data_IF_023347951006
#
_entry.id   IF_023347951006
#
_cell.length_a   1.000
_cell.length_b   1.000
_cell.length_c   1.000
_cell.angle_alpha   90.00
_cell.angle_beta   90.00
_cell.angle_gamma   90.00
#
_symmetry.space_group_name_H-M   'P 1'
#
loop_
_entity.id
_entity.type
_entity.pdbx_description
1 polymer ?
#
# COMPACT_ATOMS: atom_id res chain seq x y z
N UNK A 1 7.06 -10.96 2.05
CA UNK A 1 7.20 -10.59 0.76
C UNK A 1 8.31 -9.56 -0.07
N UNK A 2 9.74 -10.74 0.28
CA UNK A 2 10.61 -9.70 -0.40
C UNK A 2 11.76 -11.30 -2.02
N UNK A 3 10.82 -12.19 -1.20
CA UNK A 3 12.25 -13.14 -1.85
C UNK A 3 11.71 -13.49 -3.07
N UNK A 4 11.12 -13.00 -4.25
CA UNK A 4 10.97 -12.99 -5.73
C UNK A 4 11.23 -12.08 -6.24
N UNK A 5 12.06 -11.19 -6.04
CA UNK A 5 12.85 -10.64 -7.15
C UNK A 5 14.33 -10.14 -6.90
N UNK A 6 15.57 -11.30 -6.68
CA UNK A 6 16.72 -11.17 -6.76
C UNK A 6 17.90 -11.89 -7.59
N UNK A 7 17.87 -11.28 -8.71
CA UNK A 7 18.88 -11.49 -9.74
C UNK A 7 19.81 -10.12 -9.88
N UNK A 8 19.42 -9.40 -9.10
CA UNK A 8 20.56 -8.24 -10.05
C UNK A 8 21.38 -7.51 -9.09
N UNK A 9 22.75 -7.83 -8.65
CA UNK A 9 23.89 -7.75 -7.76
C UNK A 9 23.53 -5.82 -6.57
N UNK A 10 22.61 -5.61 -6.26
CA UNK A 10 22.75 -4.44 -5.78
C UNK A 10 23.31 -3.62 -4.31
N UNK A 11 22.87 -5.03 -3.64
CA UNK A 11 23.24 -4.75 -2.25
C UNK A 11 24.67 -5.97 -1.92
N UNK A 12 25.49 -5.18 -1.33
CA UNK A 12 26.45 -5.85 -1.20
C UNK A 12 26.24 -6.95 0.81
N UNK A 13 25.56 -6.60 1.19
CA UNK A 13 24.77 -7.27 2.54
C UNK A 13 24.26 -8.23 1.76
N UNK A 14 23.35 -8.81 0.70
CA UNK A 14 22.97 -9.95 -0.06
C UNK A 14 23.46 -11.16 -0.21
N UNK A 15 24.86 -11.16 -0.11
CA UNK A 15 25.87 -11.68 -0.29
C UNK A 15 26.16 -12.85 0.75
N UNK A 16 26.16 -12.09 2.16
CA UNK A 16 25.79 -12.63 2.84
C UNK A 16 24.90 -13.47 3.71
N UNK A 17 23.37 -12.67 3.08
CA UNK A 17 22.02 -14.37 3.29
C UNK A 17 21.99 -15.60 2.70
N UNK A 18 22.63 -15.83 1.41
CA UNK A 18 22.96 -17.32 1.54
C UNK A 18 22.98 -18.41 2.04
N UNK A 19 23.03 -18.02 3.48
CA UNK A 19 23.29 -18.78 4.27
C UNK A 19 22.37 -18.55 5.85
N UNK A 20 21.35 -17.26 5.44
CA UNK A 20 20.79 -16.67 6.97
C UNK A 20 19.52 -16.16 6.69
N UNK A 21 18.52 -16.95 4.97
CA UNK A 21 17.90 -16.23 4.89
C UNK A 21 16.38 -16.17 6.30
N UNK A 22 15.70 -14.97 6.47
CA UNK A 22 14.88 -14.97 7.37
C UNK A 22 13.79 -16.04 7.68
N UNK A 23 13.57 -16.54 8.55
CA UNK A 23 12.37 -17.81 8.71
C UNK A 23 11.02 -17.00 9.09
N UNK A 24 10.73 -15.90 9.18
CA UNK A 24 9.64 -15.41 9.33
C UNK A 24 9.32 -14.00 8.60
N UNK A 25 8.36 -13.28 8.78
CA UNK A 25 8.14 -11.57 8.39
C UNK A 25 8.98 -10.82 9.48
N UNK A 26 8.74 -10.91 11.03
CA UNK A 26 9.19 -10.42 12.15
C UNK A 26 11.05 -10.12 11.75
N UNK A 27 11.62 -11.22 11.29
CA UNK A 27 13.06 -10.80 11.25
C UNK A 27 13.16 -9.96 9.69
N UNK A 28 12.54 -9.51 8.90
CA UNK A 28 12.42 -8.57 7.94
C UNK A 28 12.15 -7.38 8.56
N UNK A 29 11.32 -7.24 9.42
CA UNK A 29 11.89 -5.89 10.35
C UNK A 29 12.53 -5.47 10.71
N UNK A 30 13.38 -6.00 11.57
CA UNK A 30 14.44 -5.68 12.38
C UNK A 30 15.34 -5.86 11.51
N UNK A 31 15.90 -6.32 9.99
CA UNK A 31 16.82 -5.95 9.49
C UNK A 31 16.15 -4.66 8.53
N UNK A 32 15.19 -4.21 8.23
CA UNK A 32 14.60 -3.15 7.85
C UNK A 32 14.94 -1.80 8.73
N UNK A 33 14.74 -2.43 9.89
CA UNK A 33 15.46 -1.31 11.20
C UNK A 33 16.96 -0.97 10.64
N UNK A 34 17.78 -2.01 10.69
CA UNK A 34 19.32 -2.30 10.65
C UNK A 34 19.55 -1.37 9.26
N UNK A 35 18.91 -1.26 7.73
CA UNK A 35 18.86 -0.94 6.83
C UNK A 35 18.33 0.41 6.59
N UNK A 36 17.19 0.85 7.26
CA UNK A 36 16.92 2.13 7.28
C UNK A 36 16.99 3.34 8.00
N UNK A 37 17.26 4.67 7.43
CA UNK A 37 16.94 5.74 8.22
C UNK A 37 15.90 5.60 9.33
N UNK A 38 16.35 6.24 10.52
CA UNK A 38 15.26 6.28 11.78
C UNK A 38 14.07 6.96 11.10
N UNK A 39 14.24 7.62 10.06
CA UNK A 39 12.86 8.57 9.80
C UNK A 39 11.81 7.63 8.74
N UNK A 40 12.81 6.79 7.75
CA UNK A 40 11.91 6.24 7.13
C UNK A 40 11.80 5.02 7.48
N UNK A 41 12.34 4.19 8.74
CA UNK A 41 11.82 3.31 9.75
C UNK A 41 10.54 3.41 9.96
N UNK A 42 10.88 4.47 11.07
CA UNK A 42 9.36 4.81 11.71
C UNK A 42 8.05 5.17 11.02
N UNK A 43 8.56 5.78 10.09
CA UNK A 43 7.86 5.69 8.90
C UNK A 43 6.89 4.58 8.84
N UNK A 44 7.18 3.49 8.04
CA UNK A 44 6.80 2.68 7.78
C UNK A 44 6.42 1.79 8.55
N UNK A 45 6.58 1.44 10.03
CA UNK A 45 6.81 0.79 11.08
C UNK A 45 5.54 1.33 11.82
N UNK A 46 5.74 2.68 12.21
CA UNK A 46 4.79 3.30 12.70
C UNK A 46 3.03 3.83 13.23
N UNK A 47 2.59 3.37 14.21
CA UNK A 47 1.44 3.98 14.02
C UNK A 47 0.28 5.14 14.75
N UNK A 48 -0.84 5.41 14.96
CA UNK A 48 -1.00 6.96 15.36
C UNK A 48 -1.01 6.93 16.80
N UNK A 49 -0.58 8.13 17.33
CA UNK A 49 -0.40 8.38 18.79
C UNK A 49 0.25 7.17 19.81
N UNK A 50 -0.31 6.90 21.09
CA UNK A 50 0.11 6.01 21.40
C UNK A 50 0.37 4.40 21.10
N UNK A 51 0.08 4.19 19.67
CA UNK A 51 0.12 2.74 18.96
C UNK A 51 -0.63 1.92 19.63
N UNK A 52 -1.56 1.79 20.08
CA UNK A 52 -2.47 1.26 21.33
C UNK A 52 -3.48 -0.01 20.00
N UNK A 53 -3.92 0.78 18.99
CA UNK A 53 -4.56 0.04 17.50
C UNK A 53 -3.63 -1.04 16.95
N UNK A 54 -2.21 -0.75 16.87
CA UNK A 54 -1.03 -0.99 15.94
C UNK A 54 -0.62 -2.41 17.07
N UNK A 55 -0.45 -2.50 18.26
CA UNK A 55 -0.65 -3.87 19.16
C UNK A 55 -1.57 -4.51 19.47
N UNK A 56 -3.01 -4.48 19.30
CA UNK A 56 -3.68 -4.94 19.21
C UNK A 56 -3.98 -5.87 18.09
N UNK A 57 -3.94 -5.18 16.29
CA UNK A 57 -3.79 -5.79 15.72
C UNK A 57 -3.10 -6.90 15.55
N UNK A 58 -2.01 -6.94 16.38
CA UNK A 58 -1.30 -8.40 16.19
C UNK A 58 -1.53 -9.40 17.25
N UNK A 59 -2.04 -8.42 18.82
CA UNK A 59 -2.65 -9.21 19.84
C UNK A 59 -3.90 -10.08 19.25
N UNK A 60 -4.77 -9.47 18.49
CA UNK A 60 -5.58 -10.02 18.27
C UNK A 60 -5.62 -11.40 17.61
N UNK A 61 -5.07 -11.28 16.55
CA UNK A 61 -4.46 -12.92 16.53
C UNK A 61 -4.37 -14.25 17.34
N UNK A 62 -3.92 -13.62 18.50
CA UNK A 62 -3.15 -14.55 19.77
C UNK A 62 -4.61 -14.95 20.46
N UNK A 63 -6.12 -14.37 20.27
CA UNK A 63 -7.25 -14.57 20.79
C UNK A 63 -7.78 -15.79 20.27
N UNK A 64 -7.38 -15.96 19.08
CA UNK A 64 -7.90 -16.60 18.00
C UNK A 64 -7.44 -18.04 17.70
N UNK A 65 -8.02 -18.94 18.34
CA UNK A 65 -7.71 -20.47 18.56
C UNK A 65 -8.08 -21.19 17.59
N UNK A 66 -6.98 -22.21 16.71
CA UNK A 66 -7.44 -22.99 16.06
C UNK A 66 -7.47 -24.17 16.54
N UNK A 67 -8.71 -25.31 15.63
CA UNK A 67 -8.96 -26.27 16.13
C UNK A 67 -8.57 -27.78 14.92
N UNK A 68 -7.15 -28.14 15.18
CA UNK A 68 -7.30 -29.04 14.05
C UNK A 68 -7.52 -30.30 13.96
N UNK A 69 -8.16 -30.60 12.71
CA UNK A 69 -8.85 -31.77 12.68
C UNK A 69 -7.68 -32.96 12.53
N UNK A 70 -7.76 -34.14 13.25
CA UNK A 70 -6.82 -35.23 12.83
C UNK A 70 -7.47 -36.17 11.35
N UNK A 71 -6.93 -37.21 10.88
CA UNK A 71 -6.99 -38.22 9.75
C UNK A 71 -8.21 -37.45 8.98
N UNK A 72 -8.06 -36.43 8.21
CA UNK A 72 -7.87 -35.78 7.28
C UNK A 72 -6.69 -35.80 6.41
N UNK A 73 -6.92 -36.25 5.25
CA UNK A 73 -6.39 -36.36 3.68
C UNK A 73 -5.99 -34.78 3.40
N UNK A 74 -4.75 -34.72 3.76
CA UNK A 74 -4.09 -32.94 3.16
C UNK A 74 -2.80 -33.46 2.53
N UNK A 75 -2.49 -34.37 1.64
CA UNK A 75 -1.57 -34.89 0.44
C UNK A 75 -1.98 -34.33 -0.50
N UNK A 76 -2.89 -33.35 -0.95
CA UNK A 76 -2.97 -32.24 -1.84
C UNK A 76 -3.55 -31.04 -1.09
N UNK A 77 -3.26 -29.59 -0.93
CA UNK A 77 -3.36 -28.41 -0.84
C UNK A 77 -3.48 -27.57 -1.68
N UNK A 78 -4.83 -27.51 -2.11
CA UNK A 78 -5.13 -26.26 -2.77
C UNK A 78 -5.57 -24.92 -2.29
N UNK A 79 -4.40 -23.57 -2.31
CA UNK A 79 -4.91 -22.59 -1.95
C UNK A 79 -5.20 -21.48 -2.93
N UNK A 80 -5.58 -21.96 -4.03
CA UNK A 80 -6.15 -21.30 -5.11
C UNK A 80 -7.60 -20.72 -4.99
N UNK A 81 -7.77 -19.54 -5.50
CA UNK A 81 -9.10 -18.61 -4.77
C UNK A 81 -9.54 -17.73 -6.27
N UNK A 82 -10.30 -16.61 -6.55
CA UNK A 82 -10.79 -15.81 -6.96
C UNK A 82 -10.61 -14.82 -6.72
N UNK A 83 -10.25 -13.32 -7.45
CA UNK A 83 -11.03 -12.25 -6.67
C UNK A 83 -11.35 -11.06 -7.73
N UNK A 84 -12.42 -11.00 -7.78
CA UNK A 84 -13.29 -9.78 -8.73
C UNK A 84 -13.14 -10.82 -10.03
N UNK A 85 -13.44 -12.12 -10.33
CA UNK A 85 -13.18 -13.02 -11.99
C UNK A 85 -11.43 -13.29 -12.03
N UNK A 86 -10.73 -12.54 -10.99
CA UNK A 86 -8.67 -13.27 -11.26
C UNK A 86 -8.97 -14.17 -10.54
N UNK A 87 -7.92 -15.44 -11.17
CA UNK A 87 -7.72 -16.59 -10.30
C UNK A 87 -6.28 -15.95 -9.88
N UNK A 88 -6.31 -16.69 -8.61
CA UNK A 88 -4.56 -16.25 -7.72
C UNK A 88 -4.44 -17.89 -7.44
N UNK A 89 -3.02 -18.28 -6.98
CA UNK A 89 -2.80 -19.33 -6.36
C UNK A 89 -2.69 -19.08 -4.77
N UNK A 90 -3.15 -17.84 -3.91
CA UNK A 90 -3.54 -18.21 -2.70
C UNK A 90 -4.00 -16.81 -2.46
N UNK A 91 -5.02 -16.50 -1.31
CA UNK A 91 -5.64 -15.70 -0.72
C UNK A 91 -5.19 -14.55 -0.45
N UNK A 92 -4.14 -13.97 -0.68
CA UNK A 92 -2.65 -13.14 -0.05
C UNK A 92 -3.07 -12.22 -1.76
N UNK A 93 -2.99 -10.98 -1.03
CA UNK A 93 -2.54 -9.48 -1.80
C UNK A 93 -1.72 -8.93 -1.50
N UNK A 94 -1.09 -7.99 -2.33
CA UNK A 94 -0.14 -6.64 -1.69
C UNK A 94 -0.77 -5.80 -1.86
N UNK A 95 -1.64 -5.51 -0.63
CA UNK A 95 -2.04 -3.60 0.23
C UNK A 95 -1.38 -2.66 -0.29
N UNK A 96 -2.30 -1.40 -0.46
CA UNK A 96 -1.87 -0.60 -1.21
C UNK A 96 -1.21 0.28 -0.29
N UNK A 97 0.65 -0.02 0.13
CA UNK A 97 1.11 1.10 0.60
C UNK A 97 1.81 2.10 -0.43
N UNK A 98 2.38 3.20 -0.56
CA UNK A 98 2.71 4.10 -0.82
C UNK A 98 4.46 4.89 -0.15
N UNK A 99 4.99 5.19 -1.51
CA UNK A 99 6.27 5.70 -1.18
C UNK A 99 7.52 4.77 -1.11
N UNK A 100 7.16 3.96 -1.89
CA UNK A 100 8.49 2.57 -1.84
C UNK A 100 9.72 3.01 -1.84
N UNK A 101 10.03 4.20 -2.45
CA UNK A 101 11.60 4.25 -2.73
C UNK A 101 12.15 4.63 -1.44
N UNK A 102 11.45 5.03 -0.22
CA UNK A 102 11.68 5.10 1.35
C UNK A 102 12.89 3.73 1.85
N UNK A 103 12.29 2.57 0.81
CA UNK A 103 12.69 1.51 1.07
C UNK A 103 13.52 0.56 0.27
N UNK A 104 13.24 0.74 -0.95
CA UNK A 104 14.27 0.65 -2.17
C UNK A 104 14.24 1.46 -3.13
N UNK A 105 15.27 1.44 -4.13
CA UNK A 105 15.41 2.44 -5.12
C UNK A 105 14.34 2.04 -5.99
N UNK A 106 14.50 0.74 -6.37
CA UNK A 106 13.58 0.42 -7.26
C UNK A 106 11.87 1.06 -7.26
N UNK A 107 11.48 1.09 -5.79
CA UNK A 107 10.10 1.40 -5.70
C UNK A 107 8.64 0.38 -5.59
N UNK A 108 7.94 0.79 -6.08
CA UNK A 108 6.26 -0.02 -6.56
C UNK A 108 7.13 -0.96 -7.66
N UNK A 109 7.84 -0.72 -8.29
CA UNK A 109 8.01 -1.41 -9.72
C UNK A 109 8.91 -2.58 -8.95
N UNK A 110 9.77 -3.00 -7.92
CA UNK A 110 9.71 -4.27 -7.74
C UNK A 110 8.85 -4.54 -6.59
N UNK A 111 8.22 -3.93 -6.49
CA UNK A 111 6.54 -4.74 -5.50
C UNK A 111 5.76 -5.52 -6.61
N UNK A 112 5.57 -4.64 -7.94
CA UNK A 112 4.87 -4.97 -8.57
C UNK A 112 5.54 -6.51 -9.42
N UNK A 113 6.80 -6.33 -9.54
CA UNK A 113 7.28 -7.53 -10.29
C UNK A 113 7.11 -8.92 -9.25
N UNK A 114 7.66 -8.79 -7.63
CA UNK A 114 7.33 -9.75 -7.32
C UNK A 114 5.99 -10.25 -7.14
N UNK A 115 4.75 -9.26 -6.85
CA UNK A 115 3.48 -9.86 -6.79
C UNK A 115 3.29 -10.28 -8.57
N UNK A 116 3.98 -9.74 -9.39
CA UNK A 116 4.06 -10.62 -10.52
C UNK A 116 4.80 -12.12 -10.77
N UNK A 117 5.90 -12.39 -10.39
CA UNK A 117 6.52 -13.74 -9.97
C UNK A 117 5.10 -14.63 -9.00
N UNK A 118 4.54 -14.41 -8.23
CA UNK A 118 3.85 -15.36 -7.29
C UNK A 118 2.44 -15.23 -7.68
N UNK A 119 2.06 -14.43 -8.97
CA UNK A 119 0.44 -14.49 -9.58
C UNK A 119 -0.30 -13.94 -8.44
N UNK A 120 0.32 -12.82 -7.27
CA UNK A 120 -0.76 -12.35 -6.81
C UNK A 120 -1.29 -11.07 -7.38
N UNK A 121 -2.04 -10.15 -6.78
CA UNK A 121 -2.24 -8.99 -7.20
C UNK A 121 -2.05 -7.98 -6.24
N UNK A 122 -1.54 -6.72 -7.02
CA UNK A 122 -1.06 -5.90 -6.22
C UNK A 122 -1.64 -4.45 -6.42
N UNK A 123 -2.44 -4.41 -5.15
CA UNK A 123 -2.95 -3.09 -5.14
C UNK A 123 -2.00 -1.91 -5.13
N UNK A 124 -1.78 -0.98 -6.37
CA UNK A 124 -0.86 0.62 -6.16
C UNK A 124 -1.40 1.58 -5.61
N UNK A 125 -0.94 2.18 -4.56
CA UNK A 125 -1.14 3.59 -3.66
C UNK A 125 -1.49 4.50 -4.93
N UNK A 126 -2.11 5.68 -4.98
CA UNK A 126 -2.01 6.96 -5.57
C UNK A 126 -0.82 7.75 -5.20
N UNK A 127 -0.02 7.43 -3.94
CA UNK A 127 1.30 8.13 -3.58
C UNK A 127 2.03 7.21 -3.73
N UNK A 128 2.37 6.33 -4.86
CA UNK A 128 3.60 5.71 -5.42
C UNK A 128 4.55 6.36 -6.01
N UNK A 129 5.72 6.50 -5.81
CA UNK A 129 7.04 6.87 -6.32
C UNK A 129 7.55 6.31 -7.81
N UNK A 130 6.73 5.58 -8.02
CA UNK A 130 6.57 4.91 -9.89
C UNK A 130 4.99 5.74 -10.20
N UNK A 131 5.39 6.34 -11.79
CA UNK A 131 4.22 6.23 -12.30
C UNK A 131 3.33 4.90 -12.65
N UNK A 132 1.93 5.63 -12.91
CA UNK A 132 1.05 4.40 -13.22
C UNK A 132 1.39 3.77 -14.00
N UNK A 133 2.18 4.34 -15.13
CA UNK A 133 2.31 3.60 -16.64
C UNK A 133 3.24 3.15 -16.64
N UNK A 134 4.51 3.33 -16.05
CA UNK A 134 5.71 2.97 -15.35
C UNK A 134 5.46 1.10 -14.78
N UNK A 135 4.95 1.53 -13.46
CA UNK A 135 4.25 0.40 -12.96
C UNK A 135 3.70 -0.67 -13.96
N UNK A 136 2.46 -0.16 -14.40
CA UNK A 136 1.72 -1.33 -15.47
C UNK A 136 2.94 -1.75 -16.79
N UNK A 137 3.49 -1.33 -17.40
CA UNK A 137 4.36 -1.49 -18.56
C UNK A 137 5.47 -2.94 -17.64
N UNK A 138 5.81 -2.70 -16.37
CA UNK A 138 6.49 -3.15 -15.88
C UNK A 138 7.16 -4.81 -15.41
N UNK A 139 5.70 -5.51 -15.02
CA UNK A 139 5.29 -6.77 -15.57
C UNK A 139 4.15 -7.08 -15.76
N UNK A 140 3.45 -8.03 -15.77
CA UNK A 140 2.02 -8.83 -15.95
C UNK A 140 1.43 -9.16 -15.09
N UNK A 141 1.37 -7.97 -14.04
CA UNK A 141 0.64 -8.55 -12.70
C UNK A 141 -0.80 -8.16 -12.81
N UNK A 142 -2.01 -8.31 -12.35
CA UNK A 142 -2.98 -7.99 -11.97
C UNK A 142 -3.33 -7.09 -10.84
N UNK A 143 -3.50 -6.05 -11.22
CA UNK A 143 -3.15 -5.10 -10.29
C UNK A 143 -4.62 -3.88 -10.30
N UNK A 144 -5.20 -3.61 -8.96
CA UNK A 144 -6.13 -2.55 -9.14
C UNK A 144 -6.05 -1.05 -7.99
N UNK A 145 -6.14 -0.02 -8.37
CA UNK A 145 -5.69 1.24 -7.87
C UNK A 145 -6.31 1.96 -7.09
N UNK A 146 -5.53 2.08 -5.72
CA UNK A 146 -6.14 2.84 -4.28
C UNK A 146 -5.70 4.09 -4.64
N UNK A 147 -7.02 5.17 -4.19
CA UNK A 147 -7.59 6.40 -4.76
C UNK A 147 -7.66 6.68 -3.53
N UNK A 148 -7.56 8.41 -3.25
CA UNK A 148 -7.97 8.82 -2.17
C UNK A 148 -8.76 9.99 -2.90
N UNK A 149 -9.69 10.70 -2.69
CA UNK A 149 -10.61 11.61 -3.25
C UNK A 149 -9.78 13.65 -2.98
N UNK A 150 -9.35 13.82 -4.03
CA UNK A 150 -8.76 15.23 -3.90
C UNK A 150 -9.87 16.03 -3.60
N UNK A 151 -9.77 17.26 -3.28
CA UNK A 151 -10.67 18.54 -3.06
C UNK A 151 -10.95 18.60 -4.66
N UNK A 152 -9.29 18.77 -5.50
CA UNK A 152 -9.40 19.37 -7.02
C UNK A 152 -10.30 18.10 -7.35
N UNK A 153 -11.23 17.79 -7.84
CA UNK A 153 -11.94 16.34 -8.41
C UNK A 153 -11.41 15.81 -10.23
N UNK A 154 -11.12 17.22 -10.27
CA UNK A 154 -10.18 16.75 -11.83
C UNK A 154 -8.78 15.82 -11.76
N UNK A 155 -8.22 15.84 -10.56
CA UNK A 155 -6.81 15.24 -10.04
C UNK A 155 -7.40 13.56 -9.81
N UNK A 156 -8.58 13.65 -9.16
CA UNK A 156 -9.04 12.39 -9.06
C UNK A 156 -9.86 11.45 -10.03
N UNK A 157 -10.08 12.55 -10.77
CA UNK A 157 -10.41 11.58 -12.24
C UNK A 157 -9.38 11.69 -13.30
N UNK A 158 -8.37 12.15 -13.11
CA UNK A 158 -7.34 11.45 -13.84
C UNK A 158 -6.71 10.78 -13.49
N UNK A 159 -6.50 10.59 -12.40
CA UNK A 159 -5.75 9.29 -11.90
C UNK A 159 -6.56 8.23 -12.06
N UNK A 160 -7.84 7.94 -12.08
CA UNK A 160 -8.93 6.75 -12.32
C UNK A 160 -8.39 7.00 -13.85
N UNK A 161 -8.75 7.66 -14.62
CA UNK A 161 -8.86 7.21 -16.03
C UNK A 161 -7.11 6.85 -16.55
N UNK A 162 -6.28 7.23 -15.90
CA UNK A 162 -5.37 6.68 -16.02
C UNK A 162 -4.70 5.51 -15.86
N UNK A 163 -5.42 5.10 -14.92
CA UNK A 163 -5.09 3.38 -14.16
C UNK A 163 -6.26 2.80 -14.91
N UNK A 164 -7.27 3.05 -15.62
CA UNK A 164 -8.26 2.19 -16.30
C UNK A 164 -7.49 2.09 -17.95
N UNK A 165 -7.29 3.60 -18.76
CA UNK A 165 -5.90 2.84 -19.49
C UNK A 165 -5.03 2.37 -19.35
N UNK A 166 -4.32 2.47 -18.17
CA UNK A 166 -3.34 1.01 -18.05
C UNK A 166 -3.82 0.08 -17.96
N UNK A 167 -4.75 -0.56 -17.45
CA UNK A 167 -5.41 -2.20 -17.51
C UNK A 167 -5.76 -2.38 -15.99
N UNK A 168 -5.58 -1.21 -15.09
CA UNK A 168 -6.01 -1.82 -13.78
C UNK A 168 -7.63 -2.08 -13.65
N UNK A 169 -7.85 -2.66 -13.08
CA UNK A 169 -8.88 -3.79 -12.54
C UNK A 169 -9.91 -3.29 -11.88
N UNK A 170 -9.58 -2.67 -11.18
CA UNK A 170 -10.84 -2.12 -9.68
C UNK A 170 -10.08 -0.64 -9.13
N UNK A 171 -10.88 0.12 -8.90
CA UNK A 171 -10.59 1.12 -8.00
C UNK A 171 -10.81 0.61 -6.80
N UNK A 172 -9.87 0.87 -5.48
CA UNK A 172 -9.77 1.12 -4.16
C UNK A 172 -9.92 2.43 -3.30
N UNK A 173 -11.20 2.80 -3.43
CA UNK A 173 -11.40 3.78 -2.95
C UNK A 173 -11.27 3.56 -1.29
N UNK A 174 -10.27 4.84 -0.17
CA UNK A 174 -9.75 4.36 0.90
C UNK A 174 -10.98 6.00 1.87
N UNK A 175 -11.67 5.68 2.64
CA UNK A 175 -12.56 5.91 2.99
C UNK A 175 -12.57 6.42 4.34
N UNK A 176 -11.24 5.79 5.20
CA UNK A 176 -10.97 6.02 6.86
C UNK A 176 -10.03 7.34 6.90
N UNK A 177 -9.92 7.77 6.00
CA UNK A 177 -9.05 9.11 6.50
C UNK A 177 -9.29 10.64 5.40
N UNK A 178 -10.26 10.87 6.07
CA UNK A 178 -10.71 12.23 5.84
C UNK A 178 -10.16 13.08 6.77
N UNK A 179 -9.18 12.92 7.67
CA UNK A 179 -7.90 13.80 8.11
C UNK A 179 -6.60 13.01 8.62
N UNK A 180 -5.98 12.90 8.13
CA UNK A 180 -4.85 12.68 8.51
C UNK A 180 -4.22 11.79 10.12
N UNK A 181 -4.46 10.48 10.22
CA UNK A 181 -4.04 10.53 11.62
C UNK A 181 -2.58 11.15 12.36
N UNK A 182 -2.43 10.94 13.77
CA UNK A 182 -1.78 11.49 14.68
C UNK A 182 -0.42 10.50 14.61
N UNK A 183 0.29 10.76 13.75
CA UNK A 183 1.87 9.52 13.88
C UNK A 183 2.78 10.78 14.40
N UNK A 184 2.90 10.31 15.83
CA UNK A 184 3.56 10.99 16.62
C UNK A 184 5.10 11.18 16.08
N UNK A 185 5.97 9.79 15.58
CA UNK A 185 7.18 9.72 15.14
C UNK A 185 7.66 10.16 13.66
N UNK A 186 6.33 10.23 12.99
CA UNK A 186 6.45 11.02 11.58
C UNK A 186 6.68 12.74 12.53
N UNK A 187 6.36 13.26 13.30
CA UNK A 187 6.34 14.41 13.74
C UNK A 187 7.44 15.00 14.70
N UNK A 188 8.03 13.86 15.31
CA UNK A 188 9.21 14.31 16.11
C UNK A 188 10.32 14.32 15.04
N UNK A 189 10.49 12.93 13.67
CA UNK A 189 11.17 13.13 12.67
C UNK A 189 11.12 13.97 11.52
N UNK A 190 9.95 14.75 11.88
CA UNK A 190 9.75 15.42 10.92
C UNK A 190 9.83 14.90 9.50
N UNK A 191 8.98 14.17 8.97
CA UNK A 191 8.89 13.36 7.63
C UNK A 191 8.80 14.43 6.57
N UNK A 192 10.03 13.75 5.87
CA UNK A 192 9.47 14.58 4.35
C UNK A 192 8.88 13.99 3.83
N UNK A 193 8.04 14.68 2.54
CA UNK A 193 6.97 14.06 1.93
C UNK A 193 8.00 13.56 0.80
N UNK A 194 7.75 12.31 0.08
CA UNK A 194 8.61 11.74 -1.02
C UNK A 194 7.52 12.17 -2.33
N UNK A 195 8.57 12.27 -2.95
CA UNK A 195 7.80 12.64 -4.60
C UNK A 195 7.15 12.08 -5.07
N UNK A 196 5.69 12.19 -5.22
CA UNK A 196 4.35 11.67 -6.10
C UNK A 196 4.15 12.39 -8.04
N UNK A 197 5.34 11.26 -8.49
CA UNK A 197 5.31 11.68 -10.21
C UNK A 197 3.94 11.40 -10.44
N UNK A 198 2.96 11.08 -9.84
CA UNK A 198 1.30 10.70 -10.68
C UNK A 198 0.79 12.45 -10.68
N UNK A 199 1.28 12.91 -9.62
CA UNK A 199 0.51 14.64 -9.34
C UNK A 199 1.40 15.30 -9.97
N UNK A 200 2.51 15.27 -10.61
CA UNK A 200 3.34 16.40 -11.30
C UNK A 200 2.31 17.01 -12.05
N UNK A 201 2.72 18.42 -12.09
CA UNK A 201 1.67 19.59 -13.28
C UNK A 201 0.18 19.27 -13.09
N UNK A 202 -0.58 18.53 -11.74
CA UNK A 202 -1.55 18.34 -11.26
C UNK A 202 -2.31 19.17 -9.67
N UNK A 203 -1.48 19.14 -8.94
CA UNK A 203 -1.48 19.56 -7.72
C UNK A 203 0.68 20.10 -7.42
N UNK A 204 0.06 21.81 -6.90
CA UNK A 204 1.21 22.52 -6.51
C UNK A 204 1.72 21.86 -5.50
N UNK A 205 2.58 21.10 -4.89
CA UNK A 205 3.31 21.26 -3.66
C UNK A 205 4.57 21.99 -3.43
N UNK A 206 4.74 23.25 -3.76
CA UNK A 206 5.68 23.94 -3.25
C UNK A 206 5.91 24.91 -2.44
N UNK A 207 4.71 24.50 -1.50
CA UNK A 207 4.85 24.77 -0.46
C UNK A 207 4.73 24.18 1.17
N UNK A 208 5.41 22.82 0.89
CA UNK A 208 5.09 21.86 1.80
C UNK A 208 6.45 22.24 2.99
N UNK A 209 6.92 23.82 3.57
CA UNK A 209 7.25 24.34 4.48
C UNK A 209 6.68 23.69 6.11
N UNK A 210 6.95 23.06 6.80
CA UNK A 210 6.54 22.87 7.87
C UNK A 210 7.46 23.00 9.04
N UNK A 211 7.30 24.64 9.27
CA UNK A 211 7.34 25.26 10.65
C UNK A 211 6.86 24.38 11.72
N UNK A 212 7.29 23.04 12.28
CA UNK A 212 6.77 22.17 13.33
C UNK A 212 6.60 20.93 13.10
N UNK A 213 6.04 20.30 12.03
CA UNK A 213 5.43 19.38 11.69
C UNK A 213 5.91 17.82 10.97
N UNK A 214 5.24 16.98 10.36
CA UNK A 214 5.29 16.16 9.14
C UNK A 214 4.47 16.68 7.98
N UNK A 215 5.41 16.34 6.66
CA UNK A 215 4.84 16.79 5.46
C UNK A 215 4.07 16.59 4.97
N UNK A 216 3.81 14.82 5.50
CA UNK A 216 2.51 13.90 4.77
C UNK A 216 1.53 14.83 5.38
N UNK A 217 1.49 15.00 7.08
CA UNK A 217 -0.18 15.51 7.35
C UNK A 217 -0.11 16.99 7.11
N UNK A 218 0.35 17.79 6.62
CA UNK A 218 0.34 18.87 6.00
C UNK A 218 -0.14 19.05 4.00
N UNK A 219 0.48 17.60 3.39
CA UNK A 219 -0.11 17.90 2.44
C UNK A 219 -1.36 16.64 2.18
N UNK A 220 -1.91 16.07 3.12
CA UNK A 220 -3.12 15.30 3.43
C UNK A 220 -3.90 16.48 3.49
N UNK A 221 -3.80 17.37 5.05
CA UNK A 221 -4.95 18.77 4.88
C UNK A 221 -5.02 19.33 4.06
N UNK A 222 -3.86 19.49 3.20
CA UNK A 222 -3.74 20.63 2.11
C UNK A 222 -4.65 20.27 0.97
N UNK A 223 -4.35 18.55 0.46
CA UNK A 223 -5.15 18.40 -0.49
C UNK A 223 -6.30 17.02 -0.74
N UNK A 224 -6.67 16.54 -0.08
CA UNK A 224 -7.20 15.83 0.33
C UNK A 224 -8.63 15.97 0.63
N UNK A 225 -9.67 15.72 0.22
CA UNK A 225 -11.06 16.26 0.57
C UNK A 225 -11.40 15.45 1.76
N UNK A 226 -12.25 16.25 3.08
CA UNK A 226 -12.69 15.49 4.08
C UNK A 226 -13.85 15.23 4.37
N UNK A 227 -14.45 16.22 3.15
CA UNK A 227 -15.92 16.05 3.33
C UNK A 227 -16.90 14.52 2.38
N UNK A 228 -15.99 13.63 2.07
CA UNK A 228 -16.61 12.56 1.48
C UNK A 228 -17.84 11.89 2.15
N UNK A 229 -18.71 11.78 1.27
CA UNK A 229 -20.45 11.05 1.63
C UNK A 229 -19.85 10.28 0.38
N UNK A 230 -21.57 9.12 1.03
CA UNK A 230 -21.79 8.32 -0.11
C UNK A 230 -21.71 8.95 -1.70
N UNK A 231 -22.28 9.83 -2.15
CA UNK A 231 -22.44 10.68 -3.74
C UNK A 231 -20.28 10.49 -3.94
N UNK A 232 -19.80 10.23 -3.30
CA UNK A 232 -18.63 10.09 -3.79
C UNK A 232 -18.39 8.65 -4.67
N UNK A 233 -18.70 7.79 -3.72
CA UNK A 233 -19.42 5.94 -4.72
C UNK A 233 -20.30 6.44 -5.74
N UNK A 234 -21.37 7.01 -6.02
CA UNK A 234 -21.88 7.39 -7.08
C UNK A 234 -21.40 7.74 -8.09
N UNK A 235 -20.32 9.44 -7.88
CA UNK A 235 -19.61 10.03 -8.71
C UNK A 235 -18.71 9.01 -9.46
N UNK A 236 -18.14 8.10 -8.04
CA UNK A 236 -16.84 7.46 -9.09
C UNK A 236 -17.34 6.60 -9.90
N UNK A 237 -18.50 5.79 -9.77
CA UNK A 237 -19.76 4.91 -10.76
C UNK A 237 -19.99 5.60 -12.38
N UNK A 238 -19.85 6.97 -12.32
CA UNK A 238 -19.93 7.77 -13.23
C UNK A 238 -18.77 8.10 -14.16
N UNK A 239 -17.30 8.26 -13.54
CA UNK A 239 -16.21 8.46 -14.52
C UNK A 239 -15.75 6.76 -14.38
N UNK A 240 -15.67 5.92 -14.08
CA UNK A 240 -14.90 4.99 -14.64
C UNK A 240 -16.11 3.40 -14.45
N UNK A 241 -16.01 2.45 -15.52
CA UNK A 241 -16.45 0.91 -15.55
C UNK A 241 -16.10 0.27 -14.55
N UNK A 242 -14.96 0.08 -13.83
CA UNK A 242 -14.03 -0.61 -12.81
C UNK A 242 -14.74 -1.19 -11.75
N UNK A 243 -14.75 -1.98 -11.23
CA UNK A 243 -15.12 -2.38 -10.19
C UNK A 243 -14.89 -1.22 -8.47
N UNK A 244 -15.71 -0.74 -8.40
CA UNK A 244 -14.89 -0.15 -6.30
C UNK A 244 -15.32 -1.01 -5.56
N UNK A 245 -14.15 -1.03 -4.78
CA UNK A 245 -14.06 -1.36 -3.16
C UNK A 245 -13.52 -0.31 -2.72
N UNK A 246 -14.47 -0.24 -1.48
CA UNK A 246 -14.25 0.19 -0.41
C UNK A 246 -13.11 0.27 0.80
N UNK A 247 -12.15 0.77 1.08
CA UNK A 247 -11.35 0.35 2.10
C UNK A 247 -11.52 1.01 3.27
N UNK A 248 -11.20 0.63 4.11
CA UNK A 248 -11.41 1.15 5.42
C UNK A 248 -13.04 0.84 6.22
N UNK A 249 -13.72 0.19 6.05
CA UNK A 249 -14.47 0.03 6.98
C UNK A 249 -14.58 -0.97 7.91
N UNK A 250 -15.23 -0.60 9.37
CA UNK A 250 -14.84 -1.26 10.72
C UNK A 250 -16.24 -1.52 11.19
N UNK A 251 -17.32 -1.06 10.51
CA UNK A 251 -18.62 -1.16 11.73
C UNK A 251 -19.22 -2.12 10.44
N UNK A 252 -20.62 -2.37 10.22
CA UNK A 252 -21.17 -3.30 9.91
C UNK A 252 -22.48 -2.74 9.10
N UNK A 253 -22.84 -1.18 9.85
CA UNK A 253 -23.35 0.01 9.09
C UNK A 253 -23.14 0.42 7.72
N UNK A 254 -22.16 0.14 7.60
CA UNK A 254 -20.91 0.83 6.19
C UNK A 254 -20.89 -0.07 4.88
N UNK A 255 -21.46 -1.14 5.48
CA UNK A 255 -21.44 -2.99 4.43
C UNK A 255 -22.16 -3.22 3.74
#
# INVERSE_FOLDING_TARGET
MLLACCSTPCFSWLSQMENNLPVNIREYQELAKKALSKMHYDYINGGAEDEHTLRDNIAAYGRILLRPRVLVDVSNIDMSTSLLGYNMPSPIIVAPTGSHKVATPEGEVATAKAAASCNSLMVLSFSSNCRIEEVASSCNAIRFYQLFVFKKRDVSSTLVRRAESNGFKAIVLTVDTPVFGRREADIRNKMVASPKPNLEGLISIDDLNTTGGSQIEKYARDTLDPSLSWKEVEWLKSITSLPILLKGIVTAEDG
#
